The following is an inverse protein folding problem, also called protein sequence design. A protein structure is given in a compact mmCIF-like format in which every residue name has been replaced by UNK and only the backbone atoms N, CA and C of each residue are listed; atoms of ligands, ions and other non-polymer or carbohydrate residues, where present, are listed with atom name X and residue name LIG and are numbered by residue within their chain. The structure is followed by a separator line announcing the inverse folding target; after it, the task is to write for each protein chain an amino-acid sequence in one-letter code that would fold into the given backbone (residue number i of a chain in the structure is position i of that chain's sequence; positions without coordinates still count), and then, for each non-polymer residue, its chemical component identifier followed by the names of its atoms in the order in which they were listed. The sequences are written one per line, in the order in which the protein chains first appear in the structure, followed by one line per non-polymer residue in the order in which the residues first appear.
data_IF_743569591995
#
_entry.id   IF_743569591995
#
_cell.length_a   1.000
_cell.length_b   1.000
_cell.length_c   1.000
_cell.angle_alpha   90.00
_cell.angle_beta   90.00
_cell.angle_gamma   90.00
#
_symmetry.space_group_name_H-M   'P 1'
#
loop_
_entity.id
_entity.type
_entity.pdbx_description
1 polymer ?
#
# COMPACT_ATOMS: atom_id res chain seq x y z
N UNK A 1 -20.03 1.45 22.55
CA UNK A 1 -18.27 1.17 22.44
C UNK A 1 -18.49 0.67 21.16
N UNK A 2 -17.82 2.13 20.74
CA UNK A 2 -17.73 2.11 19.39
C UNK A 2 -16.90 1.08 18.13
N UNK A 3 -17.21 0.26 17.35
CA UNK A 3 -16.80 -0.52 16.63
C UNK A 3 -15.30 0.51 15.28
N UNK A 4 -14.47 0.81 15.31
CA UNK A 4 -13.68 1.34 14.77
C UNK A 4 -13.02 0.55 13.21
N UNK A 5 -13.18 -0.84 13.60
CA UNK A 5 -12.08 -1.81 12.78
C UNK A 5 -12.63 -2.26 11.36
N UNK A 6 -14.35 -1.89 11.70
CA UNK A 6 -15.12 -2.46 10.43
C UNK A 6 -14.88 -1.78 9.18
N UNK A 7 -14.83 -0.18 9.80
CA UNK A 7 -15.08 1.28 8.62
C UNK A 7 -13.80 0.92 7.95
N UNK A 8 -12.81 0.97 8.04
CA UNK A 8 -11.68 0.97 7.35
C UNK A 8 -11.18 0.01 6.28
N UNK A 9 -11.05 -1.25 6.69
CA UNK A 9 -11.68 -2.44 5.70
C UNK A 9 -12.26 -2.15 4.42
N UNK A 10 -13.53 -1.65 4.65
CA UNK A 10 -14.04 -0.96 3.73
C UNK A 10 -13.83 -0.13 2.48
N UNK A 11 -12.33 0.61 2.67
CA UNK A 11 -11.71 1.93 1.68
C UNK A 11 -11.07 0.68 1.18
N UNK A 12 -10.54 -0.30 1.57
CA UNK A 12 -9.36 -0.69 0.83
C UNK A 12 -9.98 -1.92 -0.04
N UNK A 13 -9.21 -2.13 -1.47
CA UNK A 13 -9.50 -4.07 -2.35
C UNK A 13 -9.64 -4.68 -1.19
N UNK A 14 -10.31 -5.63 -1.63
CA UNK A 14 -10.95 -6.86 -0.51
C UNK A 14 -9.50 -7.81 -0.66
N UNK A 15 -8.99 -7.65 -1.56
CA UNK A 15 -7.44 -8.84 -1.75
C UNK A 15 -6.42 -8.21 -0.77
N UNK A 16 -6.22 -6.78 -1.17
CA UNK A 16 -4.85 -6.00 -0.47
C UNK A 16 -5.43 -5.88 0.74
N UNK A 17 -6.40 -5.90 1.40
CA UNK A 17 -7.12 -5.87 2.65
C UNK A 17 -6.84 -7.05 3.08
N UNK A 18 -7.08 -8.56 2.25
CA UNK A 18 -6.82 -10.08 2.93
C UNK A 18 -5.25 -10.07 3.22
N UNK A 19 -4.25 -9.79 1.97
CA UNK A 19 -3.01 -9.77 1.96
C UNK A 19 -2.33 -9.15 3.10
N UNK A 20 -2.94 -7.81 3.35
CA UNK A 20 -2.37 -7.27 4.76
C UNK A 20 -2.61 -7.97 5.85
N UNK A 21 -3.68 -8.62 6.11
CA UNK A 21 -4.53 -8.99 7.49
C UNK A 21 -3.30 -10.19 8.03
N UNK A 22 -3.14 -10.71 6.52
CA UNK A 22 -2.49 -12.46 6.27
C UNK A 22 -1.30 -12.00 6.66
N UNK A 23 -0.17 -11.07 6.33
CA UNK A 23 0.78 -10.49 6.53
C UNK A 23 1.43 -9.55 8.00
N UNK A 24 0.38 -8.69 8.58
CA UNK A 24 1.08 -7.96 9.26
C UNK A 24 -0.40 -8.09 10.49
N UNK A 25 -1.70 -9.16 10.54
CA UNK A 25 -2.52 -9.13 11.36
C UNK A 25 -3.16 -7.51 11.66
N UNK A 26 -3.06 -6.84 12.28
CA UNK A 26 -3.99 -5.67 12.61
C UNK A 26 -2.96 -4.46 12.25
N UNK A 27 -3.86 -3.26 11.87
CA UNK A 27 -3.13 -2.00 11.42
C UNK A 27 -2.35 -1.72 13.05
N UNK A 28 -1.27 -0.64 12.99
CA UNK A 28 -0.88 0.27 13.85
C UNK A 28 -1.33 1.37 13.88
N UNK A 29 -1.56 2.16 15.24
CA UNK A 29 -2.28 3.39 15.95
C UNK A 29 -1.17 4.36 14.17
N UNK A 30 -0.60 4.24 13.53
CA UNK A 30 -0.17 5.55 12.72
C UNK A 30 -0.80 5.01 11.38
N UNK A 31 -1.09 4.15 11.63
CA UNK A 31 -2.14 3.51 9.68
C UNK A 31 -3.27 4.02 10.37
N UNK A 32 -3.95 3.25 11.53
CA UNK A 32 -5.42 3.80 11.63
C UNK A 32 -5.52 5.24 11.75
N UNK A 33 -4.55 5.97 12.39
CA UNK A 33 -4.89 7.58 11.77
C UNK A 33 -4.61 7.98 10.78
N UNK A 34 -3.52 7.85 9.85
CA UNK A 34 -3.00 7.95 8.65
C UNK A 34 -3.79 8.08 7.88
N UNK A 35 -4.38 6.13 7.45
CA UNK A 35 -5.31 6.18 6.08
C UNK A 35 -6.64 6.74 6.25
N UNK A 36 -7.25 7.28 6.82
CA UNK A 36 -8.54 8.05 6.59
C UNK A 36 -7.93 9.63 5.94
N UNK A 37 -6.58 9.78 5.97
CA UNK A 37 -6.59 11.39 5.41
C UNK A 37 -5.82 10.64 4.49
N UNK A 38 -4.79 9.73 4.26
CA UNK A 38 -4.25 9.23 3.03
C UNK A 38 -4.94 9.41 1.85
N UNK A 39 -6.45 8.39 2.21
CA UNK A 39 -7.09 8.20 1.63
C UNK A 39 -8.24 8.85 0.76
N UNK A 40 -8.26 10.51 1.16
CA UNK A 40 -8.57 11.51 0.28
C UNK A 40 -7.66 12.43 -0.25
N UNK A 41 -6.59 11.61 -0.30
CA UNK A 41 -5.22 12.16 -1.02
C UNK A 41 -5.15 13.62 -0.65
N UNK A 42 -5.01 13.60 0.50
CA UNK A 42 -4.64 15.50 1.42
C UNK A 42 -2.97 15.05 1.94
N UNK A 43 -2.45 16.20 1.83
CA UNK A 43 -1.23 16.23 2.13
C UNK A 43 -0.57 15.95 4.25
N UNK A 44 -0.34 15.15 3.85
CA UNK A 44 -0.31 14.20 5.45
C UNK A 44 1.15 13.92 5.53
N UNK A 45 1.98 14.69 6.71
CA UNK A 45 2.44 13.95 7.78
C UNK A 45 2.14 12.85 8.65
N UNK A 46 3.09 11.88 8.89
CA UNK A 46 3.00 10.89 9.64
C UNK A 46 4.34 11.01 10.38
N UNK A 47 3.88 11.60 11.64
CA UNK A 47 4.58 11.49 12.94
C UNK A 47 4.59 10.02 13.78
N UNK A 48 5.32 9.32 13.65
CA UNK A 48 5.41 7.65 14.23
C UNK A 48 6.82 7.37 14.83
N UNK A 49 7.01 6.19 16.48
CA UNK A 49 8.77 5.99 16.49
C UNK A 49 8.74 5.11 15.21
N UNK A 50 10.24 4.79 15.59
CA UNK A 50 10.70 3.51 14.17
C UNK A 50 9.93 2.09 14.38
N UNK A 51 9.68 1.33 13.67
CA UNK A 51 9.00 -0.02 13.64
C UNK A 51 7.12 0.76 13.75
N UNK A 52 6.83 2.04 13.82
CA UNK A 52 5.71 2.37 14.37
C UNK A 52 4.60 1.87 12.99
N UNK A 53 5.26 1.49 11.71
CA UNK A 53 4.33 1.67 10.36
C UNK A 53 4.41 2.90 9.39
N UNK A 54 4.79 3.43 9.81
CA UNK A 54 5.26 4.87 8.49
C UNK A 54 4.93 4.44 7.10
N UNK A 55 6.05 3.84 7.34
CA UNK A 55 6.13 3.99 5.59
C UNK A 55 5.11 2.94 4.38
N UNK A 56 4.33 1.99 5.71
CA UNK A 56 3.98 1.15 5.21
C UNK A 56 2.42 1.69 5.30
N UNK A 57 1.90 2.94 6.02
CA UNK A 57 1.10 3.48 5.85
C UNK A 57 1.17 4.59 4.48
N UNK A 58 2.04 5.16 4.01
CA UNK A 58 1.76 5.48 2.70
C UNK A 58 1.71 4.76 1.58
N UNK A 59 2.77 3.60 1.50
CA UNK A 59 3.08 2.60 0.71
C UNK A 59 1.47 2.19 0.00
N UNK A 60 0.51 1.61 1.66
CA UNK A 60 -0.57 0.58 1.25
C UNK A 60 -1.25 1.45 1.21
N UNK A 61 -1.61 2.41 0.67
CA UNK A 61 -2.57 3.81 -0.33
C UNK A 61 -2.19 3.34 -1.20
N UNK A 62 -1.01 3.73 -1.66
CA UNK A 62 -0.55 3.85 -3.10
C UNK A 62 -0.62 2.30 -4.15
N UNK A 63 0.08 1.54 -2.99
CA UNK A 63 -0.54 0.03 -3.77
C UNK A 63 -2.09 -0.20 -4.28
N UNK A 64 -2.79 0.02 -2.88
CA UNK A 64 -3.96 -0.22 -2.97
C UNK A 64 -4.62 0.90 -4.45
N UNK A 65 -4.48 2.10 -4.17
CA UNK A 65 -5.06 2.89 -5.37
C UNK A 65 -4.12 1.94 -6.97
N UNK A 66 -3.07 1.49 -6.99
CA UNK A 66 -2.31 1.30 -8.41
C UNK A 66 -3.31 -0.31 -9.02
N UNK A 67 -3.76 -1.03 -6.95
CA UNK A 67 -4.20 -2.02 -7.29
C UNK A 67 -6.32 -2.15 -8.14
N UNK A 68 -6.04 -1.05 -7.68
CA UNK A 68 -8.06 -0.73 -8.22
C UNK A 68 -7.63 -0.42 -9.60
N UNK A 69 -6.89 1.05 -9.76
CA UNK A 69 -6.58 1.29 -11.46
C UNK A 69 -6.36 -0.30 -12.37
N UNK A 70 -5.59 -0.67 -12.13
CA UNK A 70 -5.19 -2.17 -12.69
C UNK A 70 -6.62 -3.08 -12.87
N UNK A 71 -7.12 -3.13 -11.81
CA UNK A 71 -8.15 -4.41 -12.17
C UNK A 71 -9.45 -3.77 -12.93
N UNK A 72 -9.53 -2.33 -12.97
CA UNK A 72 -10.42 -1.43 -13.78
C UNK A 72 -10.31 -0.89 -15.26
N UNK A 73 -8.52 -1.46 -15.01
CA UNK A 73 -8.43 -1.26 -16.78
C UNK A 73 -7.73 0.15 -16.92
N UNK A 74 -7.58 1.26 -15.66
CA UNK A 74 -7.96 2.63 -15.89
C UNK A 74 -6.14 3.05 -15.24
N UNK A 75 -4.85 1.60 -15.35
CA UNK A 75 -3.95 2.16 -14.83
C UNK A 75 -3.31 2.20 -15.94
N UNK A 76 -2.68 3.69 -15.96
CA UNK A 76 -2.00 4.92 -17.08
C UNK A 76 -0.71 3.96 -17.19
N UNK A 77 0.25 3.72 -18.50
CA UNK A 77 1.62 3.21 -18.69
C UNK A 77 2.49 4.99 -18.03
N UNK A 78 3.88 4.73 -16.85
CA UNK A 78 3.85 5.72 -16.53
C UNK A 78 4.35 5.86 -15.30
N UNK A 79 5.46 6.60 -14.33
CA UNK A 79 5.49 6.76 -13.04
C UNK A 79 4.28 7.31 -12.30
N UNK A 80 3.58 6.25 -11.41
CA UNK A 80 2.20 7.00 -10.61
C UNK A 80 2.60 7.56 -9.29
N UNK A 81 4.12 6.81 -8.72
CA UNK A 81 4.40 6.92 -7.38
C UNK A 81 5.78 7.60 -6.98
N UNK A 82 5.70 8.69 -6.67
CA UNK A 82 7.68 8.71 -6.22
C UNK A 82 7.82 8.81 -4.83
N UNK A 83 8.82 7.75 -4.72
CA UNK A 83 9.66 7.79 -3.41
C UNK A 83 10.52 8.60 -3.12
N UNK A 84 10.77 9.42 -1.95
CA UNK A 84 12.03 10.34 -2.04
C UNK A 84 12.57 10.22 -0.60
N UNK A 85 13.92 9.26 -0.58
CA UNK A 85 15.01 9.11 0.78
C UNK A 85 16.23 9.93 0.40
N UNK A 86 16.48 10.36 1.80
CA UNK A 86 17.64 11.17 1.75
C UNK A 86 19.11 10.38 1.54
N UNK A 87 19.24 9.10 2.18
CA UNK A 87 19.90 8.35 1.93
C UNK A 87 19.40 6.74 0.68
N UNK A 88 20.72 6.51 0.09
CA UNK A 88 20.83 5.97 -1.17
C UNK A 88 20.62 4.48 -0.74
N UNK A 89 20.63 3.84 0.50
CA UNK A 89 20.79 2.71 1.14
C UNK A 89 19.22 2.40 1.44
N UNK A 90 18.34 3.04 2.32
CA UNK A 90 16.93 3.33 2.10
C UNK A 90 16.71 3.25 1.02
N UNK A 91 16.96 3.69 -0.27
CA UNK A 91 16.13 3.96 -1.02
C UNK A 91 16.30 2.23 -2.01
N UNK A 92 17.37 1.62 -1.53
CA UNK A 92 17.58 -0.04 -2.12
C UNK A 92 16.68 -0.32 -0.89
N UNK A 93 16.59 -0.33 -0.02
CA UNK A 93 15.81 -1.91 1.47
C UNK A 93 14.16 -1.50 0.49
N UNK A 94 13.78 0.35 0.53
CA UNK A 94 12.27 0.26 -0.12
C UNK A 94 11.87 -0.48 -1.36
N UNK A 95 13.06 -0.08 -2.14
CA UNK A 95 12.73 -1.18 -3.45
C UNK A 95 12.30 -2.56 -2.77
N UNK A 96 13.19 -3.86 -2.46
CA UNK A 96 12.92 -4.49 -2.41
C UNK A 96 11.30 -4.91 -1.27
N UNK A 97 11.44 -4.17 -0.13
CA UNK A 97 10.40 -3.95 0.92
C UNK A 97 8.86 -3.72 -0.47
N UNK A 98 9.13 -3.12 -1.53
CA UNK A 98 8.05 -3.11 -2.38
C UNK A 98 7.67 -3.68 -3.29
N UNK A 99 8.50 -4.49 -3.81
CA UNK A 99 9.16 -5.83 -4.84
C UNK A 99 8.04 -6.96 -4.62
N UNK A 100 8.52 -7.11 -3.19
CA UNK A 100 8.09 -8.35 -2.63
C UNK A 100 6.14 -8.21 -2.21
N UNK A 101 5.68 -7.21 -1.67
CA UNK A 101 4.12 -7.22 -1.12
C UNK A 101 3.51 -7.12 -2.93
N UNK A 102 4.31 -6.51 -3.80
CA UNK A 102 3.46 -6.35 -4.88
C UNK A 102 3.60 -7.56 -6.01
N UNK A 103 4.57 -8.60 -5.73
CA UNK A 103 4.87 -9.87 -6.39
C UNK A 103 3.59 -10.73 -5.91
N UNK A 104 3.43 -10.49 -4.42
CA UNK A 104 2.22 -11.59 -3.40
C UNK A 104 1.09 -11.12 -3.70
N UNK A 105 0.56 -9.59 -3.75
CA UNK A 105 -0.96 -8.82 -3.83
C UNK A 105 -0.77 -9.27 -5.35
N UNK A 106 -0.02 -9.66 -6.29
CA UNK A 106 -0.15 -9.95 -7.28
C UNK A 106 -0.48 -11.66 -7.74
N UNK A 107 0.33 -11.84 -7.20
CA UNK A 107 -0.40 -13.65 -7.44
C UNK A 107 -1.42 -14.04 -6.65
N UNK A 108 -1.75 -12.85 -5.30
CA UNK A 108 -3.53 -13.50 -4.64
C UNK A 108 -3.94 -13.28 -5.21
N UNK A 109 -4.26 -12.11 -6.84
CA UNK A 109 -4.86 -11.80 -7.52
C UNK A 109 -5.03 -12.77 -8.69
N UNK A 110 -4.30 -13.11 -8.94
CA UNK A 110 -3.94 -14.12 -9.96
C UNK A 110 -4.83 -15.09 -9.54
N UNK A 111 -4.42 -15.58 -8.36
CA UNK A 111 -5.20 -17.29 -7.91
C UNK A 111 -6.89 -16.92 -7.27
N UNK A 112 -7.15 -15.57 -7.69
CA UNK A 112 -8.61 -15.24 -7.69
C UNK A 112 -9.44 -15.14 -8.68
N UNK A 113 -8.23 -15.41 -9.84
CA UNK A 113 -9.13 -15.34 -11.30
C UNK A 113 -8.89 -13.49 -12.28
N UNK A 114 -8.07 -13.07 -11.74
CA UNK A 114 -7.79 -11.34 -11.97
C UNK A 114 -7.22 -11.68 -13.20
N UNK A 115 -7.03 -10.71 -13.79
CA UNK A 115 -5.67 -10.65 -14.79
C UNK A 115 -4.98 -9.82 -14.54
N UNK A 116 -3.80 -9.18 -13.91
CA UNK A 116 -3.30 -8.34 -13.43
C UNK A 116 -2.09 -7.74 -14.12
N UNK A 117 -2.32 -7.02 -14.33
CA UNK A 117 -0.77 -6.09 -15.60
C UNK A 117 0.93 -6.43 -13.84
N UNK A 118 1.50 -6.37 -14.41
CA UNK A 118 2.97 -6.27 -13.58
C UNK A 118 3.43 -4.63 -13.10
N UNK A 119 3.02 -4.54 -11.87
CA UNK A 119 3.37 -2.86 -11.06
C UNK A 119 4.77 -2.94 -10.98
N UNK A 120 5.44 -2.36 -11.43
CA UNK A 120 6.89 -1.95 -11.51
C UNK A 120 7.95 -1.06 -10.57
N UNK A 121 8.83 -1.19 -9.93
CA UNK A 121 9.45 -0.31 -8.90
C UNK A 121 11.15 -0.22 -9.37
N UNK A 122 11.58 1.40 -10.17
CA UNK A 122 12.27 1.51 -10.05
C UNK A 122 13.15 2.48 -9.53
N UNK A 123 14.77 2.45 -9.79
CA UNK A 123 15.51 3.73 -8.93
C UNK A 123 15.84 4.44 -10.17
N UNK A 124 16.36 5.50 -9.36
CA UNK A 124 16.93 6.61 -10.36
C UNK A 124 17.84 7.38 -9.12
#
# INVERSE_FOLDING_TARGET
MSQPKKTLAQHFHPLVWEWFQNRFGTPTPAQENGWPVLLRRENTLIAAPTGGGKTLSAFFVAINDLVTQAINGELEDGTQVVYLSPLRALSNDIKKNLEEPLAEISELLRSRGYKFPEIKVGLR
#
